data_IF_988946234149
#
_entry.id   IF_988946234149
#
_cell.length_a   1.000
_cell.length_b   1.000
_cell.length_c   1.000
_cell.angle_alpha   90.00
_cell.angle_beta   90.00
_cell.angle_gamma   90.00
#
_symmetry.space_group_name_H-M   'P 1'
#
loop_
_entity.id
_entity.type
_entity.pdbx_description
1 polymer ?
#
# COMPACT_ATOMS: atom_id res chain seq x y z
N UNK A 1 -7.69 11.87 4.89
CA UNK A 1 -7.32 13.00 4.46
C UNK A 1 -8.31 14.45 3.61
N UNK A 2 -8.42 15.49 3.64
CA UNK A 2 -9.39 16.04 2.88
C UNK A 2 -9.50 15.69 2.18
N UNK A 3 -10.86 15.89 1.20
CA UNK A 3 -11.07 15.58 -0.17
C UNK A 3 -9.92 16.82 -0.77
N UNK A 4 -10.05 17.80 -0.62
CA UNK A 4 -9.23 19.05 -1.13
C UNK A 4 -7.71 18.55 -1.15
N UNK A 5 -7.01 17.80 -0.51
CA UNK A 5 -5.28 17.04 -0.85
C UNK A 5 -6.00 16.42 -1.61
N UNK A 6 -6.83 15.56 -2.12
CA UNK A 6 -6.89 14.10 -2.67
C UNK A 6 -7.39 14.33 -4.32
N UNK A 7 -7.05 13.66 -5.42
CA UNK A 7 -7.57 14.47 -6.89
C UNK A 7 -9.03 13.67 -7.12
N UNK A 8 -9.83 13.41 -6.84
CA UNK A 8 -11.18 12.81 -6.25
C UNK A 8 -12.10 13.77 -5.51
N UNK A 9 -11.23 14.72 -4.75
CA UNK A 9 -11.92 15.51 -4.09
C UNK A 9 -12.98 15.00 -2.77
N UNK A 10 -12.80 13.71 -2.73
CA UNK A 10 -13.51 13.16 -1.73
C UNK A 10 -12.33 12.41 -0.29
N UNK A 11 -12.46 12.69 0.82
CA UNK A 11 -12.36 12.49 2.12
C UNK A 11 -11.79 11.17 1.86
N UNK A 12 -10.43 11.04 2.36
CA UNK A 12 -9.76 9.51 2.08
C UNK A 12 -9.22 9.23 3.58
N UNK A 13 -9.51 8.16 4.31
CA UNK A 13 -9.13 7.67 5.12
C UNK A 13 -7.80 6.74 4.89
N UNK A 14 -6.76 6.84 5.56
CA UNK A 14 -5.82 6.07 6.01
C UNK A 14 -5.23 5.41 6.68
N UNK A 15 -4.97 4.03 7.28
CA UNK A 15 -5.38 2.87 8.30
C UNK A 15 -3.68 2.72 7.99
N UNK A 16 -2.91 3.08 9.32
CA UNK A 16 -2.11 2.71 10.05
C UNK A 16 -1.93 0.94 10.40
N UNK A 17 -1.36 -0.16 10.13
CA UNK A 17 -0.87 -1.10 10.87
C UNK A 17 0.51 -0.87 11.63
N UNK A 18 0.47 -1.65 12.29
CA UNK A 18 1.50 -1.59 13.68
C UNK A 18 2.92 -1.02 12.83
N UNK A 19 3.36 -2.16 12.08
CA UNK A 19 4.66 -1.52 11.67
C UNK A 19 4.70 -0.04 10.90
N UNK A 20 3.76 0.23 10.08
CA UNK A 20 3.51 1.44 9.88
C UNK A 20 3.39 2.48 10.95
N UNK A 21 2.87 2.30 11.25
CA UNK A 21 2.48 3.29 13.02
C UNK A 21 3.68 3.03 13.47
N UNK A 22 4.63 2.09 13.71
CA UNK A 22 5.99 2.14 14.47
C UNK A 22 7.06 2.65 13.60
N UNK A 23 6.67 3.09 12.58
CA UNK A 23 7.94 3.80 11.66
C UNK A 23 7.68 5.60 11.55
N UNK A 24 6.45 5.52 11.57
CA UNK A 24 6.16 7.09 12.23
C UNK A 24 6.30 7.25 13.04
N UNK A 25 6.06 6.79 14.26
CA UNK A 25 6.65 6.98 15.66
C UNK A 25 7.79 6.98 15.82
N UNK A 26 8.84 6.54 15.12
CA UNK A 26 10.10 6.67 15.46
C UNK A 26 11.25 7.56 14.68
N UNK A 27 10.22 8.10 13.36
CA UNK A 27 11.13 9.74 12.89
C UNK A 27 9.73 10.98 13.41
N UNK A 28 8.75 10.73 14.33
CA UNK A 28 8.27 12.09 15.04
C UNK A 28 9.01 12.81 15.51
N UNK A 29 8.83 14.14 15.49
CA UNK A 29 9.51 14.74 16.37
C UNK A 29 10.81 15.07 15.70
N UNK A 30 11.47 14.67 14.61
CA UNK A 30 12.77 15.11 13.63
C UNK A 30 12.27 16.25 12.52
N UNK A 31 11.46 16.23 12.23
CA UNK A 31 11.27 17.70 11.59
C UNK A 31 10.02 18.29 11.99
N UNK A 32 9.83 19.53 12.52
CA UNK A 32 7.94 20.20 13.15
C UNK A 32 6.93 20.18 12.06
N UNK A 33 7.02 19.67 10.78
CA UNK A 33 5.66 19.06 10.21
C UNK A 33 5.68 18.15 9.22
N UNK A 34 6.97 17.01 9.66
CA UNK A 34 7.02 16.15 8.38
C UNK A 34 7.44 14.59 9.20
N UNK A 35 7.29 13.59 8.45
CA UNK A 35 7.71 12.53 8.95
C UNK A 35 9.18 12.13 8.16
N UNK A 36 8.77 12.26 6.84
CA UNK A 36 9.82 12.03 5.76
C UNK A 36 10.46 13.02 5.08
N UNK A 37 11.45 13.20 5.86
CA UNK A 37 12.61 14.19 5.37
C UNK A 37 13.35 13.73 5.36
N UNK A 38 14.55 14.83 4.31
CA UNK A 38 15.75 14.07 3.71
C UNK A 38 16.61 15.79 3.95
N UNK A 39 17.43 15.67 4.91
CA UNK A 39 18.48 17.33 4.54
C UNK A 39 17.33 17.99 5.02
N UNK A 40 16.51 17.69 6.24
CA UNK A 40 15.90 18.72 6.23
C UNK A 40 14.61 19.08 5.31
N UNK A 41 14.67 18.49 4.17
CA UNK A 41 13.70 18.49 3.15
C UNK A 41 12.82 17.82 3.07
N UNK A 42 11.43 17.84 2.79
CA UNK A 42 10.41 16.89 2.83
C UNK A 42 10.43 15.83 1.47
N UNK A 43 10.35 14.58 1.66
CA UNK A 43 10.73 13.55 0.17
C UNK A 43 9.20 13.88 -0.16
N UNK A 44 9.11 14.26 -1.68
CA UNK A 44 7.76 14.51 -2.58
C UNK A 44 7.97 13.64 -3.28
N UNK A 45 8.61 12.17 -3.69
CA UNK A 45 7.86 11.25 -4.31
C UNK A 45 8.85 10.03 -3.52
N UNK A 46 8.18 9.13 -3.70
CA UNK A 46 8.88 7.44 -3.18
C UNK A 46 9.99 7.09 -4.15
N UNK A 47 9.13 7.63 -5.71
CA UNK A 47 10.16 7.09 -6.70
C UNK A 47 11.55 7.87 -7.41
N UNK A 48 12.36 8.12 -6.09
CA UNK A 48 13.17 9.26 -5.97
C UNK A 48 14.65 8.50 -5.89
N UNK A 49 15.81 8.98 -6.70
CA UNK A 49 17.16 8.68 -7.00
C UNK A 49 17.49 7.39 -5.85
N UNK A 50 17.18 7.46 -4.23
CA UNK A 50 17.16 6.64 -3.12
C UNK A 50 16.71 5.29 -3.81
N UNK A 51 15.12 5.46 -4.48
CA UNK A 51 14.19 4.29 -4.51
C UNK A 51 15.19 3.20 -5.53
N UNK A 52 15.60 4.55 -6.48
CA UNK A 52 16.25 3.91 -7.80
C UNK A 52 17.43 3.02 -7.96
N UNK A 53 17.89 3.74 -6.57
CA UNK A 53 19.32 3.19 -6.74
C UNK A 53 19.13 2.14 -5.66
N UNK A 54 18.65 1.58 -4.81
CA UNK A 54 18.45 0.66 -4.01
C UNK A 54 17.77 -0.68 -4.87
N UNK A 55 16.70 -0.06 -5.95
CA UNK A 55 16.53 -1.14 -6.97
C UNK A 55 17.86 -1.85 -7.88
N UNK A 56 18.45 -0.90 -8.39
CA UNK A 56 19.57 -1.24 -9.19
C UNK A 56 20.57 -2.04 -8.75
N UNK A 57 20.84 -1.66 -7.28
CA UNK A 57 21.77 -2.14 -6.31
C UNK A 57 21.28 -3.46 -5.78
N UNK A 58 20.15 -3.59 -5.60
CA UNK A 58 19.10 -5.59 -5.63
C UNK A 58 18.79 -6.02 -6.50
N UNK A 59 19.35 -5.63 -8.08
CA UNK A 59 18.85 -5.89 -8.84
C UNK A 59 16.93 -6.44 -8.96
N UNK A 60 16.42 -5.25 -8.71
CA UNK A 60 14.96 -5.82 -8.10
C UNK A 60 13.81 -5.20 -9.11
N UNK A 61 13.13 -5.62 -10.22
CA UNK A 61 12.44 -5.51 -11.13
C UNK A 61 10.88 -4.75 -10.91
N UNK A 62 11.05 -4.51 -9.84
CA UNK A 62 9.82 -3.77 -8.98
C UNK A 62 9.70 -2.36 -9.08
N UNK A 63 8.29 -2.31 -9.32
CA UNK A 63 7.81 -0.52 -9.41
C UNK A 63 6.78 -0.52 -7.93
N UNK A 64 7.12 1.11 -7.81
CA UNK A 64 6.81 1.89 -6.41
C UNK A 64 5.10 0.89 -6.13
N UNK A 65 4.28 0.88 -7.71
CA UNK A 65 3.28 0.48 -7.38
C UNK A 65 2.91 -1.41 -6.89
N UNK A 66 3.77 -1.59 -7.47
CA UNK A 66 3.89 -3.42 -6.88
C UNK A 66 3.90 -3.40 -5.67
N UNK A 67 4.68 -2.63 -4.52
CA UNK A 67 4.24 -2.68 -3.51
C UNK A 67 2.83 -2.80 -2.50
N UNK A 68 2.04 -1.60 -3.87
CA UNK A 68 -0.02 -1.69 -3.42
C UNK A 68 -0.01 -2.87 -3.66
N UNK A 69 0.40 -3.22 -4.70
CA UNK A 69 -0.41 -4.81 -5.53
C UNK A 69 -0.15 -5.57 -4.32
N UNK A 70 1.26 -5.91 -3.76
CA UNK A 70 1.83 -6.51 -2.69
C UNK A 70 0.89 -6.70 -1.77
N UNK A 71 0.63 -5.52 -0.92
CA UNK A 71 -0.23 -5.34 0.44
C UNK A 71 -2.01 -6.01 0.12
N UNK A 72 -2.24 -5.30 -1.20
CA UNK A 72 -3.55 -6.09 -1.56
C UNK A 72 -3.64 -7.65 -1.56
N UNK A 73 -2.78 -8.06 -2.53
CA UNK A 73 -2.29 -9.87 -2.28
C UNK A 73 -2.23 -10.64 -0.50
N UNK A 74 -1.74 -10.27 -0.30
CA UNK A 74 -1.40 -10.01 1.39
C UNK A 74 -2.28 -9.94 2.44
N UNK A 75 -3.24 -9.18 2.49
CA UNK A 75 -4.51 -8.82 2.61
C UNK A 75 -5.43 -9.95 2.11
N UNK A 76 -5.88 -10.74 0.73
CA UNK A 76 -6.36 -11.45 0.36
C UNK A 76 -6.01 -12.69 1.01
N UNK A 77 -4.19 -12.78 1.06
CA UNK A 77 -3.96 -13.91 1.68
C UNK A 77 -3.93 -14.53 2.89
N UNK A 78 -4.39 -12.76 4.00
CA UNK A 78 -4.68 -13.43 5.46
C UNK A 78 -6.57 -13.36 5.39
N UNK A 79 -7.49 -13.72 4.29
CA UNK A 79 -8.63 -14.05 4.07
C UNK A 79 -9.03 -12.53 4.94
N UNK A 80 -8.75 -11.11 4.74
CA UNK A 80 -9.60 -9.70 4.28
C UNK A 80 -10.54 -9.77 3.10
N UNK A 81 -11.46 -9.17 3.32
CA UNK A 81 -13.16 -9.53 2.57
C UNK A 81 -13.18 -8.36 1.32
N UNK A 82 -13.46 -8.35 0.09
CA UNK A 82 -12.83 -7.76 -0.48
C UNK A 82 -13.35 -5.99 -1.20
N UNK A 83 -14.60 -5.74 -0.03
CA UNK A 83 -14.85 -4.49 0.43
C UNK A 83 -13.60 -3.54 1.31
N UNK A 84 -13.60 -4.50 2.39
CA UNK A 84 -12.64 -4.20 3.80
C UNK A 84 -10.92 -4.10 2.68
N UNK A 85 -10.62 -4.76 1.78
CA UNK A 85 -9.54 -4.53 0.75
C UNK A 85 -9.54 -3.30 0.21
N UNK A 86 -10.80 -3.11 -0.54
CA UNK A 86 -10.69 -1.83 -1.36
C UNK A 86 -10.46 -0.55 -0.66
N UNK A 87 -11.21 -0.38 0.76
CA UNK A 87 -11.21 1.04 1.52
C UNK A 87 -9.63 0.93 1.67
N UNK A 88 -9.15 -0.68 2.14
CA UNK A 88 -7.33 -0.45 2.68
C UNK A 88 -6.40 0.06 1.41
N UNK A 89 -6.92 -0.21 0.36
CA UNK A 89 -6.03 0.13 -0.82
C UNK A 89 -6.58 1.46 -1.87
N UNK A 90 -7.90 2.22 -0.88
CA UNK A 90 -7.84 3.59 -1.11
C UNK A 90 -8.95 3.56 -2.56
N UNK A 91 -9.43 2.41 -2.86
CA UNK A 91 -10.26 2.32 -4.38
C UNK A 91 -11.60 3.08 -3.59
N UNK A 92 -12.03 3.73 -4.93
CA UNK A 92 -13.24 4.47 -4.54
C UNK A 92 -14.67 3.37 -4.37
N UNK A 93 -14.92 3.15 -3.27
CA UNK A 93 -15.98 2.83 -3.02
C UNK A 93 -17.35 3.61 -3.58
N UNK A 94 -18.17 3.49 -4.78
CA UNK A 94 -18.90 4.66 -5.01
C UNK A 94 -20.24 5.04 -4.15
N UNK A 95 -20.20 4.67 -2.84
CA UNK A 95 -21.12 4.34 -2.03
C UNK A 95 -20.53 4.46 -0.61
N UNK A 96 -19.28 5.13 -0.17
CA UNK A 96 -18.95 5.37 1.15
C UNK A 96 -19.24 6.74 1.55
N UNK A 97 -20.62 6.71 2.26
CA UNK A 97 -20.85 7.55 3.16
C UNK A 97 -19.63 8.32 4.39
N UNK A 98 -19.19 9.20 4.34
CA UNK A 98 -18.55 9.88 4.79
C UNK A 98 -18.04 9.85 6.08
N UNK A 99 -18.42 8.17 7.12
CA UNK A 99 -18.51 8.73 8.47
C UNK A 99 -18.44 7.12 8.29
N UNK A 100 -17.09 7.00 8.61
CA UNK A 100 -16.93 5.27 9.73
C UNK A 100 -17.23 5.67 11.03
N UNK A 101 -18.15 4.46 11.81
CA UNK A 101 -17.98 4.58 13.15
C UNK A 101 -16.73 3.69 13.58
N UNK A 102 -16.88 4.10 14.88
CA UNK A 102 -15.51 3.38 15.49
C UNK A 102 -15.13 1.77 15.62
N UNK A 103 -15.87 1.09 15.57
CA UNK A 103 -15.74 -0.38 15.15
C UNK A 103 -15.57 -0.38 13.66
N UNK A 104 -16.04 -0.06 13.04
CA UNK A 104 -15.52 -0.04 11.60
C UNK A 104 -13.95 0.54 11.43
N UNK A 105 -14.26 1.34 11.90
CA UNK A 105 -12.30 1.63 12.37
C UNK A 105 -11.34 0.70 12.91
N UNK A 106 -11.79 0.12 13.77
CA UNK A 106 -11.18 -1.28 14.92
C UNK A 106 -10.98 -2.38 13.48
N UNK A 107 -12.04 -2.70 13.01
CA UNK A 107 -12.26 -3.62 12.19
C UNK A 107 -10.87 -3.28 10.79
N UNK A 108 -10.94 -2.14 10.10
CA UNK A 108 -10.22 -1.83 9.45
C UNK A 108 -8.44 -2.24 9.85
N UNK A 109 -8.31 -1.28 11.36
CA UNK A 109 -7.13 -1.55 12.01
C UNK A 109 -6.65 -3.00 11.94
N UNK A 110 -7.58 -4.15 12.76
CA UNK A 110 -7.37 -5.24 12.73
C UNK A 110 -6.98 -5.94 11.49
N UNK A 111 -7.45 -5.85 9.88
CA UNK A 111 -7.45 -6.15 8.87
C UNK A 111 -6.07 -5.50 7.98
N UNK A 112 -6.04 -4.30 8.52
CA UNK A 112 -4.54 -3.97 7.91
C UNK A 112 -3.59 -4.80 8.88
N UNK A 113 -3.59 -5.13 10.18
CA UNK A 113 -3.12 -5.78 11.26
C UNK A 113 -2.41 -7.27 10.76
N UNK A 114 -3.40 -8.23 9.94
CA UNK A 114 -3.33 -9.47 9.84
C UNK A 114 -2.03 -9.27 8.67
N UNK A 115 -1.74 -8.66 8.00
CA UNK A 115 -0.55 -8.31 6.93
C UNK A 115 0.44 -8.81 7.80
N UNK A 116 0.56 -8.27 9.24
CA UNK A 116 1.75 -7.78 9.97
C UNK A 116 2.11 -9.34 10.58
N UNK A 117 1.01 -10.27 10.84
CA UNK A 117 0.99 -11.66 11.57
C UNK A 117 1.67 -12.10 10.95
N UNK A 118 2.35 -12.74 11.72
CA UNK A 118 3.92 -14.09 11.67
C UNK A 118 3.60 -15.01 10.42
N UNK A 119 4.40 -15.23 9.47
CA UNK A 119 4.68 -16.40 8.91
C UNK A 119 3.77 -16.81 8.15
N UNK A 120 3.08 -16.43 6.71
CA UNK A 120 2.76 -16.74 5.86
C UNK A 120 3.42 -17.83 5.00
N UNK A 121 4.33 -18.75 5.71
CA UNK A 121 4.68 -19.78 4.72
C UNK A 121 4.39 -19.77 3.67
N UNK A 122 3.19 -20.00 3.34
CA UNK A 122 2.86 -19.19 1.35
C UNK A 122 3.37 -18.28 0.92
N UNK A 123 4.63 -17.95 0.48
CA UNK A 123 5.07 -17.35 -0.15
C UNK A 123 3.51 -17.18 -1.35
N UNK A 124 2.82 -16.17 -1.50
CA UNK A 124 2.17 -16.31 -2.89
C UNK A 124 2.61 -17.14 -3.87
N UNK A 125 2.65 -17.91 -4.54
CA UNK A 125 3.31 -18.50 -5.54
C UNK A 125 3.13 -17.88 -6.32
N UNK A 126 4.30 -17.37 -7.16
CA UNK A 126 4.09 -16.11 -8.22
C UNK A 126 3.85 -17.24 -9.35
N UNK A 127 2.64 -17.45 -9.45
CA UNK A 127 2.29 -17.98 -10.75
C UNK A 127 2.25 -16.93 -11.79
N UNK A 128 3.33 -16.80 -12.54
CA UNK A 128 3.21 -16.05 -13.53
C UNK A 128 2.80 -16.80 -15.13
N UNK A 129 1.59 -16.28 -15.41
CA UNK A 129 0.75 -17.11 -15.99
C UNK A 129 1.34 -16.68 -17.16
N UNK A 130 2.66 -17.52 -17.90
CA UNK A 130 2.63 -17.15 -19.38
C UNK A 130 1.12 -17.34 -20.02
N UNK A 131 1.15 -15.94 -21.15
CA UNK A 131 0.56 -16.07 -22.30
C UNK A 131 0.90 -16.74 -22.90
N UNK A 132 0.34 -17.73 -23.90
CA UNK A 132 1.29 -18.19 -25.30
C UNK A 132 0.55 -17.14 -26.15
N UNK A 133 1.74 -16.17 -26.35
CA UNK A 133 1.74 -15.12 -27.75
C UNK A 133 1.63 -16.60 -28.77
N UNK A 134 -0.02 -16.41 -29.51
CA UNK A 134 0.30 -17.57 -30.85
C UNK A 134 0.87 -16.96 -31.77
N UNK A 135 2.13 -17.32 -32.22
CA UNK A 135 2.91 -16.86 -33.05
C UNK A 135 2.05 -17.31 -34.15
N UNK A 136 1.18 -16.11 -35.48
CA UNK A 136 1.14 -15.94 -36.46
C UNK A 136 1.94 -16.03 -37.06
N UNK A 137 2.37 -17.50 -37.50
CA UNK A 137 2.75 -18.02 -39.08
C UNK A 137 2.16 -17.70 -40.07
N UNK A 138 1.78 -16.58 -40.50
CA UNK A 138 1.87 -16.47 -42.11
C UNK A 138 2.34 -16.35 -43.07
N UNK A 139 1.68 -16.95 -44.03
CA UNK A 139 2.30 -17.56 -45.48
C UNK A 139 2.71 -16.42 -45.90
#
# INVERSE_FOLDING_TARGET
IPGEKVKNREDRLVVLNRVAKSVIEGVRGQHPERVFTYYGRPVRSINNNGWKSVRRKLDMPIRVHDLKHTFGRRLRAAGVPLETRKILLGHKNGDITTHYSAPELEELIEAANRVCEGKSGKTPALVVLKHRTLSAAAR
#
